data_IF_957335515430
#
_entry.id   IF_957335515430
#
_cell.length_a   1.000
_cell.length_b   1.000
_cell.length_c   1.000
_cell.angle_alpha   90.00
_cell.angle_beta   90.00
_cell.angle_gamma   90.00
#
_symmetry.space_group_name_H-M   'P 1'
#
loop_
_entity.id
_entity.type
_entity.pdbx_description
1 polymer ?
#
# COMPACT_ATOMS: atom_id res chain seq x y z
N UNK A 1 4.60 3.74 -20.37
CA UNK A 1 4.61 3.80 -18.99
C UNK A 1 5.63 4.64 -17.99
N UNK A 2 7.45 4.41 -18.70
CA UNK A 2 7.88 4.94 -18.06
C UNK A 2 8.27 6.59 -17.76
N UNK A 3 7.37 7.61 -18.89
CA UNK A 3 7.19 8.88 -18.42
C UNK A 3 5.84 9.00 -17.64
N UNK A 4 5.24 8.37 -17.52
CA UNK A 4 3.76 7.78 -17.04
C UNK A 4 4.27 7.87 -14.95
N UNK A 5 5.32 6.61 -14.85
CA UNK A 5 6.02 6.62 -13.51
C UNK A 5 6.88 7.95 -13.32
N UNK A 6 7.70 8.56 -14.16
CA UNK A 6 7.58 9.55 -14.22
C UNK A 6 7.77 11.19 -13.60
N UNK A 7 6.39 11.34 -13.71
CA UNK A 7 5.02 11.84 -13.73
C UNK A 7 4.43 11.96 -12.45
N UNK A 8 4.65 10.41 -12.13
CA UNK A 8 3.84 10.03 -10.66
C UNK A 8 4.45 10.54 -9.77
N UNK A 9 5.79 9.80 -9.38
CA UNK A 9 6.87 10.29 -8.86
C UNK A 9 7.44 12.21 -8.72
N UNK A 10 6.79 12.74 -10.01
CA UNK A 10 7.36 14.26 -9.94
C UNK A 10 8.64 14.81 -10.42
N UNK A 11 9.36 13.46 -11.16
CA UNK A 11 10.85 13.63 -11.43
C UNK A 11 10.71 13.47 -13.16
N UNK A 12 11.66 14.26 -13.40
CA UNK A 12 12.19 14.31 -14.83
C UNK A 12 13.26 13.29 -15.01
N UNK A 13 13.87 12.57 -14.08
CA UNK A 13 14.65 11.93 -14.48
C UNK A 13 14.74 10.08 -13.52
N UNK A 14 14.64 9.50 -14.13
CA UNK A 14 14.63 7.86 -13.37
C UNK A 14 15.69 7.02 -13.06
N UNK A 15 16.73 6.76 -12.86
CA UNK A 15 17.59 5.49 -12.92
C UNK A 15 16.47 3.62 -12.54
N UNK A 16 16.19 3.41 -13.46
CA UNK A 16 16.05 1.76 -13.90
C UNK A 16 17.13 0.77 -13.71
N UNK A 17 17.26 0.62 -12.77
CA UNK A 17 18.68 -0.47 -12.58
C UNK A 17 18.61 -1.69 -13.17
N UNK A 18 17.67 -1.87 -13.73
CA UNK A 18 17.53 -3.24 -14.31
C UNK A 18 18.02 -2.85 -16.01
N UNK A 19 18.17 -1.67 -16.28
CA UNK A 19 18.68 -1.39 -17.65
C UNK A 19 20.06 -0.99 -17.70
N UNK A 20 21.01 -1.25 -16.62
CA UNK A 20 22.06 -0.27 -16.12
C UNK A 20 23.12 -1.72 -16.28
N UNK A 21 23.35 -2.51 -16.92
CA UNK A 21 24.04 -4.00 -16.48
C UNK A 21 25.62 -3.44 -16.16
N UNK A 22 26.11 -2.52 -16.64
CA UNK A 22 27.19 -2.42 -15.95
C UNK A 22 27.56 -1.47 -14.55
N UNK A 23 26.20 -0.82 -14.10
CA UNK A 23 26.38 0.11 -12.90
C UNK A 23 26.43 -1.44 -11.72
N UNK A 24 27.34 -0.94 -10.88
CA UNK A 24 27.71 -1.80 -9.09
C UNK A 24 26.81 -1.27 -8.24
N UNK A 25 26.63 -2.38 -7.46
CA UNK A 25 26.05 -2.16 -6.09
C UNK A 25 26.60 -0.95 -5.38
N UNK A 26 27.98 -0.90 -5.30
CA UNK A 26 28.62 1.03 -4.92
C UNK A 26 28.73 2.12 -5.51
N UNK A 27 28.12 1.90 -7.03
CA UNK A 27 27.66 2.79 -7.43
C UNK A 27 25.88 3.46 -6.99
N UNK A 28 25.16 2.58 -7.21
CA UNK A 28 23.88 2.45 -7.10
C UNK A 28 24.18 2.91 -5.61
N UNK A 29 24.29 2.50 -4.40
CA UNK A 29 23.93 2.63 -3.24
C UNK A 29 24.48 4.03 -3.15
N UNK A 30 25.86 4.63 -3.66
CA UNK A 30 26.41 6.21 -3.51
C UNK A 30 25.59 7.56 -4.04
N UNK A 31 24.84 6.66 -5.52
CA UNK A 31 23.59 7.26 -5.76
C UNK A 31 22.12 7.33 -4.60
N UNK A 32 21.95 5.96 -4.33
CA UNK A 32 20.74 6.23 -3.43
C UNK A 32 20.74 5.20 -3.09
N UNK A 33 20.93 5.78 -1.26
CA UNK A 33 21.53 5.37 0.17
C UNK A 33 20.70 4.46 0.78
N UNK A 34 19.25 4.38 0.34
CA UNK A 34 18.59 3.44 0.78
C UNK A 34 18.16 2.14 0.22
N UNK A 35 19.00 2.07 -1.41
CA UNK A 35 19.02 0.79 -2.36
C UNK A 35 19.84 -0.26 -1.67
N UNK A 36 18.67 -1.52 -1.11
CA UNK A 36 19.27 -2.85 -0.19
C UNK A 36 20.17 -3.53 -1.34
N UNK A 37 21.23 -4.35 -0.90
CA UNK A 37 21.66 -5.30 -1.86
C UNK A 37 20.64 -6.46 -2.35
N UNK A 38 19.79 -6.84 -1.74
CA UNK A 38 18.98 -7.33 -2.22
C UNK A 38 18.01 -7.25 -3.63
N UNK A 39 17.61 -5.69 -3.34
CA UNK A 39 16.72 -5.19 -4.68
C UNK A 39 17.49 -5.11 -5.90
N UNK A 40 18.71 -4.66 -5.34
CA UNK A 40 19.88 -4.43 -6.33
C UNK A 40 20.19 -5.42 -7.30
N UNK A 41 20.16 -6.73 -6.64
CA UNK A 41 20.39 -8.12 -7.52
C UNK A 41 19.53 -8.66 -8.03
N UNK A 42 18.02 -8.15 -7.37
CA UNK A 42 17.03 -8.70 -8.28
C UNK A 42 16.79 -8.03 -9.32
N UNK A 43 17.24 -6.92 -9.09
CA UNK A 43 16.88 -6.17 -10.70
C UNK A 43 18.11 -6.27 -11.74
N UNK A 44 19.04 -7.56 -11.38
CA UNK A 44 19.98 -7.88 -12.55
C UNK A 44 19.56 -9.10 -12.98
N UNK A 45 18.37 -9.89 -12.05
CA UNK A 45 17.75 -11.12 -12.64
C UNK A 45 16.34 -10.62 -13.79
N UNK A 46 16.96 -11.87 -14.52
CA UNK A 46 16.00 -11.81 -16.17
C UNK A 46 14.80 -11.98 -15.62
N UNK A 47 13.22 -10.65 -16.52
CA UNK A 47 12.39 -10.76 -16.06
C UNK A 47 11.28 -11.68 -15.49
N UNK A 48 11.30 -12.71 -16.64
CA UNK A 48 10.42 -14.02 -15.69
C UNK A 48 10.88 -14.43 -14.71
N UNK A 49 12.44 -14.46 -14.15
CA UNK A 49 12.46 -15.37 -12.76
C UNK A 49 12.36 -13.74 -11.87
N UNK A 50 12.72 -12.64 -12.14
CA UNK A 50 12.37 -11.54 -11.14
C UNK A 50 10.63 -11.87 -10.58
N UNK A 51 9.53 -11.88 -11.92
CA UNK A 51 8.63 -11.99 -11.86
C UNK A 51 7.89 -13.29 -10.38
N UNK A 52 8.55 -14.25 -10.79
CA UNK A 52 8.53 -15.46 -10.66
C UNK A 52 8.49 -15.16 -9.13
N UNK A 53 9.99 -15.33 -8.45
CA UNK A 53 10.72 -14.50 -7.30
C UNK A 53 9.72 -13.53 -6.28
N UNK A 54 9.11 -12.32 -6.89
CA UNK A 54 8.72 -10.96 -6.36
C UNK A 54 7.02 -12.20 -6.04
N UNK A 55 6.27 -12.74 -6.81
CA UNK A 55 5.49 -13.42 -6.71
C UNK A 55 5.39 -14.37 -5.41
N UNK A 56 6.43 -15.15 -5.45
CA UNK A 56 6.77 -16.32 -4.27
C UNK A 56 7.26 -15.29 -3.36
N UNK A 57 7.76 -13.94 -3.08
CA UNK A 57 7.81 -13.55 -1.77
C UNK A 57 6.31 -12.73 -1.69
N UNK A 58 5.77 -11.96 -1.97
CA UNK A 58 4.41 -11.80 -1.55
C UNK A 58 3.86 -12.77 -1.32
N UNK A 59 3.60 -14.16 -1.58
CA UNK A 59 2.54 -14.98 -1.18
C UNK A 59 3.15 -15.61 0.35
N UNK A 60 4.57 -15.87 0.35
CA UNK A 60 5.16 -16.05 1.40
C UNK A 60 5.27 -14.81 2.77
N UNK A 61 4.95 -13.28 2.64
CA UNK A 61 5.71 -12.77 3.20
C UNK A 61 3.88 -12.40 4.00
N UNK A 62 2.81 -12.82 3.47
CA UNK A 62 1.57 -12.28 4.26
C UNK A 62 0.83 -14.22 4.59
N UNK A 63 -0.39 -13.65 5.52
CA UNK A 63 -0.78 -14.99 6.00
C UNK A 63 -1.33 -16.02 4.92
N UNK A 64 -1.45 -17.38 5.06
CA UNK A 64 -1.78 -18.24 4.28
C UNK A 64 -3.71 -18.39 4.24
N UNK A 65 -4.44 -17.59 2.92
CA UNK A 65 -5.62 -17.75 2.60
C UNK A 65 -5.90 -18.33 1.08
N UNK A 66 -6.58 -19.19 1.25
CA UNK A 66 -6.28 -19.68 0.00
C UNK A 66 -6.97 -18.43 -1.39
N UNK A 67 -8.10 -17.57 -1.01
CA UNK A 67 -8.37 -17.16 -2.15
C UNK A 67 -7.74 -15.50 -2.28
N UNK A 68 -6.88 -15.38 -0.91
CA UNK A 68 -5.91 -14.37 -1.14
C UNK A 68 -4.73 -14.74 -2.34
N UNK A 69 -4.19 -15.75 -2.20
CA UNK A 69 -3.25 -16.36 -3.20
C UNK A 69 -3.81 -16.74 -4.45
N UNK A 70 -4.96 -16.90 -4.66
CA UNK A 70 -5.15 -17.15 -5.77
C UNK A 70 -5.34 -16.00 -6.83
N UNK A 71 -5.50 -14.79 -6.29
CA UNK A 71 -5.96 -12.74 -6.45
C UNK A 71 -4.37 -12.77 -6.48
N UNK A 72 -3.16 -12.72 -5.91
CA UNK A 72 -2.12 -12.84 -6.28
C UNK A 72 -1.74 -13.45 -7.18
N UNK A 73 -1.67 -14.86 -7.73
CA UNK A 73 -1.68 -15.46 -8.78
C UNK A 73 -2.20 -14.76 -9.98
N UNK A 74 -3.51 -13.97 -9.86
CA UNK A 74 -4.06 -13.25 -11.04
C UNK A 74 -3.71 -11.77 -11.15
N UNK A 75 -3.07 -11.18 -9.99
CA UNK A 75 -2.25 -10.19 -10.36
C UNK A 75 -1.26 -9.95 -10.74
N UNK A 76 -0.24 -10.99 -11.11
CA UNK A 76 1.06 -11.26 -11.16
C UNK A 76 0.61 -12.25 -12.65
N UNK A 77 -0.03 -12.47 -13.17
CA UNK A 77 -0.75 -12.93 -14.32
C UNK A 77 -0.79 -12.19 -15.48
N UNK A 78 -1.09 -10.69 -14.56
CA UNK A 78 -1.32 -9.36 -15.70
C UNK A 78 -0.19 -8.47 -15.37
N UNK A 79 0.95 -8.90 -14.91
CA UNK A 79 2.49 -7.78 -14.68
C UNK A 79 2.73 -8.64 -15.63
N UNK A 80 3.41 -7.23 -16.56
CA UNK A 80 4.52 -7.39 -17.96
C UNK A 80 5.31 -7.49 -17.50
N UNK A 81 5.73 -6.55 -16.65
CA UNK A 81 7.23 -5.69 -15.64
C UNK A 81 7.43 -5.79 -14.11
N UNK A 82 8.21 -6.58 -13.76
CA UNK A 82 8.53 -5.59 -12.72
C UNK A 82 9.87 -5.16 -12.80
N UNK A 83 9.73 -3.59 -12.18
CA UNK A 83 11.37 -2.44 -12.34
C UNK A 83 11.79 -2.57 -10.63
N UNK A 84 12.91 -1.89 -10.60
CA UNK A 84 13.29 -1.41 -9.23
C UNK A 84 13.78 -0.04 -10.16
N UNK A 85 13.25 0.76 -9.45
CA UNK A 85 13.56 2.68 -9.85
C UNK A 85 14.54 3.30 -9.12
N UNK A 86 15.23 3.79 -8.95
CA UNK A 86 16.11 5.33 -8.15
C UNK A 86 15.26 6.63 -8.74
N UNK A 87 14.99 7.45 -7.87
CA UNK A 87 14.57 8.91 -7.93
C UNK A 87 14.91 9.23 -6.22
N UNK A 88 15.00 11.02 -7.01
CA UNK A 88 15.84 11.70 -5.88
C UNK A 88 15.02 11.50 -4.54
N UNK A 89 13.92 11.21 -4.16
CA UNK A 89 12.66 10.92 -3.54
C UNK A 89 12.94 9.72 -2.58
N UNK A 90 13.40 8.40 -3.29
CA UNK A 90 13.75 6.89 -3.16
C UNK A 90 14.26 5.96 -3.95
N UNK A 91 14.15 4.80 -3.57
CA UNK A 91 14.16 3.55 -4.57
C UNK A 91 12.61 2.99 -4.15
N UNK A 92 12.12 2.52 -5.22
CA UNK A 92 10.84 2.13 -5.99
C UNK A 92 10.59 0.18 -6.29
N UNK A 93 10.04 -0.33 -6.30
CA UNK A 93 9.42 -1.14 -7.01
C UNK A 93 8.38 -1.08 -7.77
N UNK A 94 8.43 -1.36 -9.31
CA UNK A 94 7.29 -0.80 -10.13
C UNK A 94 6.82 -2.37 -10.67
N UNK A 95 5.32 -2.35 -10.78
CA UNK A 95 4.84 -3.60 -11.31
C UNK A 95 3.79 -2.76 -12.35
N UNK A 96 4.65 -3.16 -14.18
CA UNK A 96 3.24 -2.64 -14.84
C UNK A 96 3.25 -3.78 -15.34
N UNK A 97 1.66 -3.33 -15.74
CA UNK A 97 0.48 -4.06 -16.57
C UNK A 97 0.07 -3.58 -17.66
N UNK A 98 -0.49 -3.86 -19.05
CA UNK A 98 -0.87 -3.33 -19.72
C UNK A 98 -1.77 -1.84 -20.02
N UNK A 99 -2.35 -1.41 -18.89
CA UNK A 99 -3.27 -0.08 -18.73
C UNK A 99 -3.21 0.48 -17.81
N UNK A 100 -1.96 -0.05 -16.55
CA UNK A 100 -1.70 0.79 -15.29
C UNK A 100 -0.23 0.34 -14.85
N UNK A 101 -0.19 0.71 -13.89
CA UNK A 101 1.46 0.25 -12.96
C UNK A 101 1.04 0.69 -11.66
N UNK A 102 2.42 -0.17 -10.65
CA UNK A 102 2.08 0.09 -9.20
C UNK A 102 3.67 0.37 -8.76
N UNK A 103 3.37 1.26 -7.92
CA UNK A 103 4.47 1.34 -7.04
C UNK A 103 4.59 1.01 -5.77
N UNK A 104 5.55 0.26 -5.29
CA UNK A 104 5.81 -0.26 -3.59
C UNK A 104 7.02 0.71 -3.39
N UNK A 105 6.99 1.08 -2.02
CA UNK A 105 8.52 1.65 -1.40
C UNK A 105 8.87 0.97 -0.74
N UNK A 106 10.24 0.94 -0.12
CA UNK A 106 11.23 -0.16 0.25
C UNK A 106 10.57 -0.77 1.59
N UNK A 107 10.38 -1.91 1.60
CA UNK A 107 9.61 -2.94 2.66
C UNK A 107 10.58 -2.33 4.01
N UNK A 108 9.74 -2.27 5.00
CA UNK A 108 10.04 -2.06 6.39
C UNK A 108 11.07 -3.28 7.12
N UNK A 109 12.18 -3.18 7.82
CA UNK A 109 12.54 -4.05 8.63
C UNK A 109 11.63 -4.19 9.86
N UNK A 110 11.85 -5.64 10.46
CA UNK A 110 11.00 -5.72 11.86
C UNK A 110 11.21 -5.06 12.77
N UNK A 111 12.36 -4.65 13.22
CA UNK A 111 12.98 -2.92 13.67
C UNK A 111 12.02 -1.93 13.21
N UNK A 112 11.58 -1.92 12.10
CA UNK A 112 10.85 -0.57 11.78
C UNK A 112 9.07 -0.91 11.67
N UNK A 113 8.82 -2.38 11.79
CA UNK A 113 7.85 -2.62 12.21
C UNK A 113 7.30 -2.22 13.29
N UNK A 114 8.46 -2.84 14.73
CA UNK A 114 8.20 -2.32 15.95
C UNK A 114 8.46 -0.99 16.40
N UNK A 115 8.92 -0.10 15.95
CA UNK A 115 8.62 1.15 15.76
C UNK A 115 7.45 1.75 15.33
N UNK A 116 6.87 1.54 14.26
CA UNK A 116 5.85 1.82 14.15
C UNK A 116 4.62 1.56 14.83
N UNK A 117 4.41 0.20 14.92
CA UNK A 117 3.25 -0.24 16.38
C UNK A 117 3.71 0.66 17.86
N UNK A 118 4.93 0.99 18.26
CA UNK A 118 5.12 2.36 19.21
C UNK A 118 4.79 3.34 18.89
N UNK A 119 5.00 3.76 17.86
CA UNK A 119 4.25 4.84 17.47
C UNK A 119 2.66 5.52 17.71
N UNK A 120 2.04 4.56 17.60
CA UNK A 120 0.80 4.94 17.98
C UNK A 120 -0.04 4.00 18.90
N UNK A 121 -0.61 4.40 19.64
CA UNK A 121 -1.76 3.52 20.43
C UNK A 121 -2.58 2.94 19.54
N UNK A 122 -2.57 1.97 18.72
CA UNK A 122 -3.49 1.58 17.83
C UNK A 122 -3.40 -0.36 17.50
N UNK A 123 -4.18 -0.63 17.69
CA UNK A 123 -4.30 -2.12 17.24
C UNK A 123 -3.94 -2.55 16.20
N UNK A 124 -3.00 -2.36 15.31
CA UNK A 124 -2.80 -2.57 14.17
C UNK A 124 -3.15 -4.21 13.55
N UNK A 125 -4.05 -3.97 12.28
CA UNK A 125 -4.61 -5.60 11.80
C UNK A 125 -2.58 -6.40 11.55
N UNK A 126 -2.69 -7.52 11.81
CA UNK A 126 -1.45 -8.34 11.57
C UNK A 126 -1.29 -8.25 9.98
N UNK A 127 -2.10 -8.57 9.08
CA UNK A 127 -2.29 -8.64 7.46
C UNK A 127 -1.85 -7.24 6.81
N UNK A 128 -2.05 -6.57 7.58
CA UNK A 128 -1.53 -5.11 7.32
C UNK A 128 0.05 -4.80 7.66
N UNK A 129 0.18 -5.03 8.73
CA UNK A 129 1.77 -5.32 9.57
C UNK A 129 2.80 -6.07 8.63
N UNK A 130 2.16 -6.96 8.09
CA UNK A 130 3.06 -8.00 7.08
C UNK A 130 2.84 -7.66 5.64
N UNK A 131 2.14 -6.58 5.63
CA UNK A 131 2.20 -5.75 4.09
C UNK A 131 2.95 -5.00 3.92
N UNK A 132 3.83 -4.56 5.21
CA UNK A 132 5.21 -3.63 5.32
C UNK A 132 6.10 -4.68 4.98
N UNK A 133 6.51 -5.77 5.08
CA UNK A 133 7.76 -6.80 4.37
C UNK A 133 7.69 -6.73 3.02
N UNK A 134 6.65 -6.51 2.55
CA UNK A 134 6.13 -5.88 0.72
C UNK A 134 6.77 -4.61 0.79
N UNK A 135 5.80 -3.63 0.85
CA UNK A 135 6.20 -2.45 0.88
C UNK A 135 5.68 -1.63 1.72
N UNK A 136 6.91 -0.65 1.88
CA UNK A 136 6.44 1.40 2.91
C UNK A 136 5.95 1.96 1.51
N UNK A 137 4.48 1.44 1.91
CA UNK A 137 3.41 2.44 1.13
C UNK A 137 3.30 1.93 -0.59
N UNK A 138 2.37 2.01 -1.17
CA UNK A 138 2.10 0.87 -2.20
C UNK A 138 0.57 1.87 -3.08
N UNK A 139 1.16 2.28 -4.66
CA UNK A 139 0.51 2.82 -5.46
C UNK A 139 -0.31 2.76 -6.62
N UNK A 140 -1.19 2.64 -7.00
CA UNK A 140 -1.73 2.53 -8.59
C UNK A 140 -1.61 3.64 -9.31
N UNK A 141 -0.55 3.98 -10.65
CA UNK A 141 -0.90 4.59 -11.63
C UNK A 141 -0.60 6.41 -10.55
N UNK A 142 -1.32 7.63 -10.45
CA UNK A 142 -1.13 8.70 -10.08
C UNK A 142 -1.86 8.50 -8.32
N UNK A 143 -2.56 7.40 -7.92
CA UNK A 143 -3.13 7.69 -6.59
C UNK A 143 -1.97 7.48 -5.54
N UNK A 144 -2.21 8.58 -4.69
CA UNK A 144 -1.57 8.52 -3.42
C UNK A 144 -1.62 6.56 -2.75
N UNK A 145 -2.65 6.22 -2.29
CA UNK A 145 -2.21 4.62 -2.41
C UNK A 145 -2.42 4.53 -0.87
N UNK A 146 -1.94 3.39 -0.70
CA UNK A 146 -1.71 2.84 0.85
C UNK A 146 -0.43 3.59 1.18
N UNK A 147 -0.68 4.42 2.50
CA UNK A 147 0.31 5.57 2.90
C UNK A 147 1.72 4.75 3.47
N UNK A 148 2.70 5.64 3.16
CA UNK A 148 4.34 4.70 3.97
C UNK A 148 3.92 5.29 5.24
N UNK A 149 4.89 4.40 6.28
CA UNK A 149 4.66 5.29 7.49
C UNK A 149 4.93 6.41 7.99
N UNK A 150 5.64 7.19 7.23
CA UNK A 150 6.13 8.79 7.36
C UNK A 150 5.08 9.44 7.19
N UNK A 151 4.12 9.09 6.38
CA UNK A 151 2.81 10.26 6.26
C UNK A 151 1.66 9.38 6.97
N UNK A 152 2.01 8.85 7.67
CA UNK A 152 0.97 8.45 8.78
C UNK A 152 0.73 9.15 9.65
N UNK A 153 1.70 9.86 10.47
CA UNK A 153 0.77 10.91 11.51
C UNK A 153 0.53 12.21 10.49
N UNK A 154 0.44 12.72 10.30
CA UNK A 154 0.17 13.79 9.16
C UNK A 154 -1.31 13.42 9.06
N UNK A 155 -1.43 11.86 8.16
CA UNK A 155 -2.96 11.18 7.92
C UNK A 155 -3.86 11.40 8.83
N UNK A 156 -3.15 10.75 10.20
CA UNK A 156 -4.40 10.86 11.20
C UNK A 156 -4.55 11.78 11.91
N UNK A 157 -3.27 13.16 11.78
CA UNK A 157 -4.07 14.03 12.11
C UNK A 157 -5.07 15.17 11.43
N UNK A 158 -5.12 14.91 9.85
CA UNK A 158 -6.14 15.35 9.03
C UNK A 158 -7.58 14.62 9.33
N UNK A 159 -7.54 13.47 9.56
CA UNK A 159 -8.71 12.74 9.73
C UNK A 159 -9.42 13.16 11.33
N UNK A 160 -8.10 13.57 12.15
CA UNK A 160 -8.64 13.55 13.29
C UNK A 160 -8.84 15.44 13.66
N UNK A 161 -8.47 16.16 12.71
CA UNK A 161 -8.41 17.49 12.67
C UNK A 161 -9.65 18.54 12.69
N UNK A 162 -10.67 17.16 11.99
CA UNK A 162 -12.35 17.79 11.42
C UNK A 162 -13.43 17.75 12.93
N UNK A 163 -13.91 19.06 12.34
CA UNK A 163 -14.76 19.68 13.12
C UNK A 163 -16.27 18.78 12.61
N UNK A 164 -16.94 18.46 13.77
CA UNK A 164 -17.93 17.72 12.93
C UNK A 164 -18.80 16.58 13.55
N UNK A 165 -20.12 16.02 13.37
CA UNK A 165 -20.31 14.51 13.61
C UNK A 165 -20.04 13.68 12.70
N UNK A 166 -19.58 12.72 12.46
CA UNK A 166 -18.95 11.77 11.81
C UNK A 166 -20.39 10.50 11.76
N UNK A 167 -20.49 10.13 11.03
CA UNK A 167 -21.89 9.19 10.91
C UNK A 167 -21.53 7.71 10.11
N UNK A 168 -22.02 6.80 10.70
CA UNK A 168 -22.01 5.47 10.24
C UNK A 168 -23.57 4.78 10.37
N UNK A 169 -24.18 4.99 8.90
CA UNK A 169 -25.65 4.99 8.94
C UNK A 169 -26.00 6.36 9.82
N UNK A 170 -26.91 5.53 11.15
CA UNK A 170 -27.54 6.25 12.25
C UNK A 170 -26.77 7.04 13.60
N UNK A 171 -25.71 6.18 13.35
CA UNK A 171 -24.26 5.97 15.06
C UNK A 171 -23.42 7.08 14.52
N UNK A 172 -23.11 8.08 15.57
CA UNK A 172 -21.91 8.49 15.50
C UNK A 172 -21.16 7.76 15.93
N UNK A 173 -19.72 8.46 15.24
CA UNK A 173 -18.26 7.77 15.31
C UNK A 173 -17.48 8.31 15.97
N UNK A 174 -16.36 8.16 16.65
CA UNK A 174 -15.31 8.54 17.29
C UNK A 174 -14.11 8.82 16.22
N UNK A 175 -13.72 9.87 15.52
CA UNK A 175 -12.46 9.72 15.02
C UNK A 175 -11.49 9.59 15.03
N UNK A 176 -11.33 9.45 16.82
CA UNK A 176 -9.98 8.59 17.19
C UNK A 176 -10.29 7.22 17.33
N UNK A 177 -11.38 6.38 17.00
CA UNK A 177 -11.79 4.78 16.66
C UNK A 177 -10.81 4.39 14.91
N UNK A 178 -10.50 5.29 14.01
CA UNK A 178 -10.02 5.40 12.86
C UNK A 178 -8.88 5.90 12.34
N UNK A 179 -8.16 4.93 12.20
CA UNK A 179 -6.53 5.22 11.51
C UNK A 179 -6.67 5.25 10.22
N UNK A 180 -6.45 5.94 9.43
CA UNK A 180 -6.14 5.57 8.05
C UNK A 180 -4.99 4.84 7.53
N UNK A 181 -5.17 4.39 6.62
CA UNK A 181 -3.90 3.53 5.77
C UNK A 181 -3.80 3.84 4.44
N UNK A 182 -4.77 4.53 3.55
CA UNK A 182 -4.90 4.76 2.49
C UNK A 182 -5.83 6.06 1.95
N UNK A 183 -5.08 6.94 1.17
CA UNK A 183 -5.65 7.69 0.43
C UNK A 183 -5.94 7.87 -0.89
N UNK A 184 -7.09 8.46 -1.28
CA UNK A 184 -7.11 8.49 -2.56
C UNK A 184 -6.59 10.24 -3.29
N UNK A 185 -5.90 10.11 -4.34
CA UNK A 185 -5.26 10.89 -5.06
C UNK A 185 -6.04 12.41 -4.98
N UNK A 186 -5.57 13.34 -4.21
CA UNK A 186 -6.16 14.60 -4.44
C UNK A 186 -7.87 14.60 -3.92
N UNK A 187 -8.44 13.76 -3.24
CA UNK A 187 -9.84 14.01 -2.45
C UNK A 187 -9.44 13.63 -1.15
N UNK A 188 -10.05 14.60 -0.23
CA UNK A 188 -10.47 13.90 1.37
C UNK A 188 -11.15 12.60 1.52
N UNK A 189 -10.49 11.55 0.78
CA UNK A 189 -11.17 10.26 0.83
C UNK A 189 -10.66 9.58 1.43
N UNK A 190 -10.48 8.74 2.57
CA UNK A 190 -9.60 8.29 3.10
C UNK A 190 -10.28 6.33 3.11
N UNK A 191 -9.54 4.90 3.24
CA UNK A 191 -9.78 4.14 4.01
C UNK A 191 -9.00 3.66 5.04
N UNK A 192 -10.08 3.73 6.39
CA UNK A 192 -9.58 3.56 7.56
C UNK A 192 -9.94 2.32 7.95
N UNK A 193 -8.89 1.80 9.11
CA UNK A 193 -9.05 0.81 10.16
C UNK A 193 -10.31 1.49 11.30
N UNK A 194 -11.51 1.00 11.36
CA UNK A 194 -12.30 0.94 12.52
C UNK A 194 -12.23 -0.07 13.61
N UNK A 195 -11.70 0.92 14.82
CA UNK A 195 -11.76 -0.37 16.09
C UNK A 195 -13.06 -0.74 17.01
N UNK A 196 -14.16 -0.28 16.55
CA UNK A 196 -15.31 -0.62 16.79
C UNK A 196 -15.89 -1.51 15.77
N UNK A 197 -15.15 -1.80 14.33
CA UNK A 197 -15.75 -3.03 13.82
C UNK A 197 -16.53 -4.31 14.38
N UNK A 198 -15.61 -5.10 15.33
CA UNK A 198 -15.79 -6.09 15.78
C UNK A 198 -15.62 -6.20 17.51
N UNK A 199 -16.39 -6.81 18.04
CA UNK A 199 -16.31 -6.59 19.70
C UNK A 199 -15.57 -7.06 20.30
N UNK A 200 -14.61 -7.82 19.65
CA UNK A 200 -13.17 -8.68 20.19
C UNK A 200 -12.29 -7.61 19.93
N UNK A 201 -12.45 -6.46 19.28
CA UNK A 201 -11.03 -5.72 18.95
C UNK A 201 -10.58 -5.63 17.73
N UNK A 202 -11.10 -6.72 17.51
CA UNK A 202 -10.69 -6.50 15.82
C UNK A 202 -10.95 -5.65 15.03
N UNK A 203 -10.68 -5.36 14.14
CA UNK A 203 -10.47 -3.96 13.25
C UNK A 203 -10.85 -4.45 11.73
N UNK A 204 -11.95 -3.68 11.16
CA UNK A 204 -12.28 -3.88 10.23
C UNK A 204 -11.48 -2.54 9.56
N UNK A 205 -12.20 -2.65 7.86
CA UNK A 205 -11.65 -1.19 7.11
C UNK A 205 -12.83 -0.45 6.18
N UNK A 206 -13.01 1.07 6.65
CA UNK A 206 -14.26 1.49 6.13
C UNK A 206 -13.69 2.66 5.22
N UNK A 207 -14.30 2.99 4.30
CA UNK A 207 -14.21 4.28 3.41
C UNK A 207 -14.46 5.56 4.26
N UNK A 208 -13.86 6.46 4.69
CA UNK A 208 -14.18 7.39 5.18
C UNK A 208 -13.90 9.01 4.33
N UNK A 209 -15.85 9.58 4.19
CA UNK A 209 -15.67 10.72 2.98
C UNK A 209 -15.59 12.12 4.26
N UNK A 210 -14.23 12.49 3.99
CA UNK A 210 -14.41 13.87 4.94
C UNK A 210 -15.54 14.74 4.32
N UNK A 211 -15.63 14.92 3.23
CA UNK A 211 -16.82 15.74 2.75
C UNK A 211 -17.70 15.88 3.04
N UNK A 212 -18.66 14.27 2.97
CA UNK A 212 -19.74 13.86 3.47
C UNK A 212 -19.97 13.76 4.88
N UNK A 213 -18.60 13.88 6.12
CA UNK A 213 -18.84 13.55 7.19
C UNK A 213 -19.23 12.12 7.27
N UNK A 214 -18.91 11.21 6.48
CA UNK A 214 -19.77 9.97 7.07
C UNK A 214 -18.50 8.66 6.26
N UNK A 215 -18.53 7.95 7.37
CA UNK A 215 -17.53 6.45 6.84
C UNK A 215 -19.30 5.01 6.33
N UNK A 216 -18.35 4.33 5.16
CA UNK A 216 -19.58 3.01 5.27
C UNK A 216 -20.03 2.94 6.13
N UNK A 217 -21.21 2.08 5.71
CA UNK A 217 -21.79 1.19 6.85
C UNK A 217 -21.97 -0.16 6.26
N UNK A 218 -21.02 -0.77 7.22
CA UNK A 218 -20.45 -2.08 7.43
C UNK A 218 -21.46 -3.28 7.33
N UNK A 219 -22.99 -2.78 8.06
CA UNK A 219 -23.90 -3.62 8.37
C UNK A 219 -24.99 -3.82 7.22
N UNK A 220 -24.76 -3.04 6.25
CA UNK A 220 -25.66 -3.11 4.90
C UNK A 220 -25.52 -4.42 4.92
N UNK A 221 -26.05 -5.17 4.74
CA UNK A 221 -26.07 -6.91 4.48
C UNK A 221 -25.27 -7.09 2.70
N UNK A 222 -25.56 -5.78 1.77
CA UNK A 222 -25.41 -5.66 0.95
C UNK A 222 -23.44 -5.57 0.36
N UNK A 223 -23.21 -6.58 0.12
CA UNK A 223 -21.70 -6.82 -0.67
C UNK A 223 -20.23 -5.68 -0.23
N UNK A 224 -19.64 -5.66 0.53
CA UNK A 224 -19.22 -4.95 0.81
C UNK A 224 -18.11 -3.92 -0.36
N UNK A 225 -18.15 -4.75 -1.11
CA UNK A 225 -17.31 -4.02 -2.28
C UNK A 225 -18.09 -2.30 -2.80
N UNK A 226 -19.72 -2.68 -3.10
CA UNK A 226 -20.55 -1.21 -2.81
C UNK A 226 -20.16 -0.89 -2.29
N UNK A 227 -20.34 -0.85 -1.13
CA UNK A 227 -20.11 0.03 0.05
C UNK A 227 -18.43 0.45 0.76
N UNK A 228 -17.18 -0.30 -0.54
CA UNK A 228 -15.99 0.16 0.36
C UNK A 228 -15.68 -0.17 1.28
N UNK A 229 -16.03 -1.08 1.96
CA UNK A 229 -16.18 -1.66 3.56
C UNK A 229 -15.72 -3.35 3.64
N UNK A 230 -14.55 -3.46 4.30
CA UNK A 230 -13.82 -4.71 4.29
C UNK A 230 -13.12 -5.67 5.74
N UNK A 231 -13.51 -6.62 5.74
CA UNK A 231 -13.76 -7.19 7.06
C UNK A 231 -11.69 -7.22 7.70
N UNK A 232 -10.95 -7.25 6.68
CA UNK A 232 -9.19 -7.68 6.36
C UNK A 232 -8.83 -6.44 5.77
N UNK A 233 -7.65 -6.09 6.07
CA UNK A 233 -6.54 -5.64 5.15
C UNK A 233 -6.43 -6.19 3.74
N UNK A 234 -6.32 -7.88 3.68
CA UNK A 234 -6.02 -8.11 2.43
C UNK A 234 -7.09 -8.41 1.59
N UNK A 235 -8.17 -8.38 2.05
CA UNK A 235 -9.62 -8.53 1.22
C UNK A 235 -9.82 -6.84 0.61
N UNK A 236 -9.49 -5.76 1.45
CA UNK A 236 -9.67 -4.56 0.58
C UNK A 236 -8.13 -4.15 -0.39
N UNK A 237 -7.06 -5.26 0.13
CA UNK A 237 -5.92 -5.15 -1.34
C UNK A 237 -6.43 -5.96 -2.26
N UNK A 238 -6.94 -7.13 -2.50
CA UNK A 238 -7.32 -7.77 -3.57
C UNK A 238 -8.33 -6.65 -4.38
N UNK A 239 -9.55 -6.13 -3.83
CA UNK A 239 -10.03 -5.33 -4.31
C UNK A 239 -9.81 -4.38 -5.30
N UNK A 240 -8.53 -3.31 -4.31
CA UNK A 240 -7.48 -2.29 -5.22
C UNK A 240 -6.72 -3.37 -6.08
N UNK A 241 -6.28 -4.13 -6.20
CA UNK A 241 -5.29 -5.22 -7.21
C UNK A 241 -5.96 -5.49 -8.27
N UNK A 242 -7.32 -5.79 -8.14
CA UNK A 242 -8.25 -5.98 -9.02
C UNK A 242 -9.28 -4.56 -10.07
N UNK A 243 -8.93 -4.10 -9.36
CA UNK A 243 -9.83 -2.15 -9.77
C UNK A 243 -10.85 -2.25 -9.23
N UNK A 244 -10.05 -0.85 -8.43
CA UNK A 244 -10.82 0.09 -8.01
C UNK A 244 -10.44 1.15 -9.94
#
# INVERSE_FOLDING_TARGET
>A
MRDSIATCLGESELVFFHEKEELSFEEAKKGFPQISKGWFELSKLQPPVRLEFIRDYWINAVPYFPHVYAAFDRFFSQVEEIGIVGSKRGVYMTYTLKTTFFIGGIPLSDGGIETLKGQFDFPFPKDYLHFFRIHNGFAKGKDTGILATEALPDACKNVRSREGIIRCGQEVVDLQELFPFYSSFGLDVYQCFYQNWYVDGQVGNVLYSIAEGKISDFRTREKGEEYLAFTSFLDWLIFYLEGL
#
